data_IF_092786338445
#
_entry.id   IF_092786338445
#
_cell.length_a   1.000
_cell.length_b   1.000
_cell.length_c   1.000
_cell.angle_alpha   90.00
_cell.angle_beta   90.00
_cell.angle_gamma   90.00
#
_symmetry.space_group_name_H-M   'P 1'
#
loop_
_entity.id
_entity.type
_entity.pdbx_description
1 polymer ?
#
# COMPACT_ATOMS: atom_id res chain seq x y z
N UNK A 1 -16.73 11.84 -30.24
CA UNK A 1 -16.47 12.11 -29.18
C UNK A 1 -17.15 11.73 -27.94
N UNK A 2 -16.26 10.80 -27.52
CA UNK A 2 -16.44 9.61 -26.11
C UNK A 2 -15.54 9.25 -25.48
N UNK A 3 -14.73 9.40 -24.35
CA UNK A 3 -13.94 9.25 -23.90
C UNK A 3 -13.14 10.03 -22.61
N UNK A 4 -13.38 10.69 -22.84
CA UNK A 4 -12.89 12.29 -21.77
C UNK A 4 -13.69 12.23 -20.02
N UNK A 5 -14.83 11.34 -20.31
CA UNK A 5 -15.43 11.68 -19.39
C UNK A 5 -15.58 10.44 -18.23
N UNK A 6 -14.82 9.46 -18.45
CA UNK A 6 -14.13 8.44 -17.41
C UNK A 6 -13.10 8.62 -16.27
N UNK A 7 -12.66 9.66 -17.06
CA UNK A 7 -10.94 9.47 -16.01
C UNK A 7 -11.29 10.53 -14.81
N UNK A 8 -12.37 11.04 -14.59
CA UNK A 8 -12.89 12.45 -13.76
C UNK A 8 -13.55 11.87 -12.36
N UNK A 9 -13.11 10.62 -11.90
CA UNK A 9 -13.88 9.87 -10.70
C UNK A 9 -13.08 8.77 -10.17
N UNK A 10 -11.84 8.55 -10.15
CA UNK A 10 -11.48 6.90 -10.05
C UNK A 10 -10.15 7.47 -8.94
N UNK A 11 -10.20 8.78 -7.91
CA UNK A 11 -9.42 8.98 -7.15
C UNK A 11 -10.05 9.60 -5.82
N UNK A 12 -10.94 8.69 -5.63
CA UNK A 12 -11.32 8.94 -3.91
C UNK A 12 -10.80 7.83 -3.54
N UNK A 13 -9.43 8.34 -3.61
CA UNK A 13 -8.41 7.29 -1.86
C UNK A 13 -9.52 7.26 -0.50
N UNK A 14 -10.18 6.13 -0.49
CA UNK A 14 -11.06 6.43 0.74
C UNK A 14 -10.34 6.83 1.59
N UNK A 15 -10.47 8.06 2.71
CA UNK A 15 -9.75 8.80 3.64
C UNK A 15 -9.43 7.73 4.70
N UNK A 16 -10.53 6.82 5.04
CA UNK A 16 -9.79 5.96 5.50
C UNK A 16 -8.39 4.91 5.35
N UNK A 17 -8.30 4.53 4.15
CA UNK A 17 -7.31 4.30 3.24
C UNK A 17 -6.15 5.20 3.59
N UNK A 18 -6.05 6.25 3.35
CA UNK A 18 -5.57 7.71 3.52
C UNK A 18 -4.87 7.50 4.91
N UNK A 19 -5.41 7.56 5.86
CA UNK A 19 -4.83 7.45 8.25
C UNK A 19 -4.89 6.04 7.94
N UNK A 20 -5.34 5.03 7.48
CA UNK A 20 -4.17 3.78 7.58
C UNK A 20 -2.79 3.94 7.11
N UNK A 21 -2.92 4.09 6.03
CA UNK A 21 -1.18 3.69 5.25
C UNK A 21 -0.39 5.29 6.00
N UNK A 22 -0.56 6.50 5.86
CA UNK A 22 0.05 7.94 6.73
C UNK A 22 0.15 7.57 7.62
N UNK A 23 -0.45 6.80 8.62
CA UNK A 23 0.10 7.01 10.21
C UNK A 23 1.56 6.10 10.18
N UNK A 24 2.14 5.72 9.17
CA UNK A 24 3.18 4.61 8.98
C UNK A 24 4.53 6.01 8.78
N UNK A 25 4.28 6.81 7.94
CA UNK A 25 5.05 8.28 7.53
C UNK A 25 5.82 8.86 8.42
N UNK A 26 7.20 8.75 8.66
CA UNK A 26 7.67 9.65 9.92
C UNK A 26 8.41 11.23 9.35
N UNK A 27 8.05 11.96 10.57
CA UNK A 27 8.49 13.16 10.04
C UNK A 27 7.09 14.03 10.09
N UNK A 28 7.17 15.10 10.12
CA UNK A 28 6.75 16.33 9.03
C UNK A 28 7.62 17.08 8.05
N UNK A 29 6.93 17.00 6.71
CA UNK A 29 7.90 17.69 5.96
C UNK A 29 8.56 18.99 7.03
N UNK A 30 9.56 19.40 6.82
CA UNK A 30 10.16 20.74 7.34
C UNK A 30 10.15 22.17 6.57
N UNK A 31 9.04 22.05 5.20
CA UNK A 31 8.96 22.90 4.30
C UNK A 31 7.30 22.66 4.47
N UNK A 32 6.42 23.76 3.87
CA UNK A 32 5.35 24.27 3.86
C UNK A 32 5.23 23.96 2.28
N UNK A 33 3.17 23.15 1.93
CA UNK A 33 3.23 23.45 0.87
C UNK A 33 2.92 24.19 0.05
N UNK A 34 3.13 25.73 0.16
CA UNK A 34 3.52 26.43 -0.57
C UNK A 34 4.82 27.23 -1.15
N UNK A 35 5.61 26.77 0.06
CA UNK A 35 7.28 26.86 0.13
C UNK A 35 7.50 25.60 -1.26
N UNK A 36 7.00 24.73 -0.99
CA UNK A 36 7.32 23.16 -1.81
C UNK A 36 6.47 23.81 -3.57
N UNK A 37 5.39 24.28 -3.57
CA UNK A 37 4.80 24.58 -4.89
C UNK A 37 5.57 25.98 -5.12
N UNK A 38 6.17 27.34 -4.57
CA UNK A 38 7.06 27.55 -5.45
C UNK A 38 8.32 27.32 -5.56
N UNK A 39 8.79 25.85 -5.16
CA UNK A 39 10.04 25.41 -6.00
C UNK A 39 9.61 24.19 -7.13
N UNK A 40 8.55 24.22 -7.66
CA UNK A 40 7.94 23.35 -8.54
C UNK A 40 7.45 24.40 -9.64
N UNK A 41 7.08 25.39 -8.77
CA UNK A 41 7.30 26.63 -10.42
C UNK A 41 8.48 27.71 -10.32
N UNK A 42 9.46 27.47 -9.92
CA UNK A 42 10.30 27.70 -9.96
C UNK A 42 11.69 26.72 -11.04
N UNK A 43 10.83 25.48 -10.89
CA UNK A 43 11.49 24.94 -11.67
C UNK A 43 12.91 24.02 -11.16
N UNK A 44 13.10 24.32 -9.41
CA UNK A 44 13.75 23.54 -8.57
C UNK A 44 14.17 22.01 -8.36
N UNK A 45 15.00 21.67 -8.10
CA UNK A 45 14.70 20.18 -7.88
C UNK A 45 14.72 19.62 -6.17
N UNK A 46 13.32 19.06 -5.41
CA UNK A 46 12.76 19.20 -4.19
C UNK A 46 13.45 18.15 -3.66
N UNK A 47 14.10 18.41 -2.81
CA UNK A 47 15.25 17.37 -1.72
C UNK A 47 14.12 18.17 -0.54
N UNK A 48 13.18 16.87 0.09
CA UNK A 48 12.11 17.41 0.93
C UNK A 48 13.15 16.26 2.23
N UNK A 49 13.50 17.54 3.17
CA UNK A 49 13.93 17.17 4.24
C UNK A 49 12.77 16.69 5.27
N UNK A 50 12.84 15.62 6.20
CA UNK A 50 11.35 15.36 6.65
C UNK A 50 12.27 15.62 8.32
N UNK A 51 11.48 15.76 9.06
CA UNK A 51 11.93 16.25 10.32
C UNK A 51 11.99 14.95 11.32
N UNK A 52 13.00 14.91 11.89
CA UNK A 52 13.65 13.61 12.42
C UNK A 52 12.33 12.70 13.37
N UNK A 53 11.92 11.72 13.56
CA UNK A 53 10.43 11.51 14.53
C UNK A 53 11.10 11.83 15.97
N UNK A 54 9.71 11.96 16.51
CA UNK A 54 10.14 12.23 17.98
C UNK A 54 9.56 10.27 18.59
N UNK A 55 10.24 9.54 17.90
CA UNK A 55 10.12 8.47 17.91
C UNK A 55 10.99 7.17 17.67
N UNK A 56 11.40 6.31 18.26
CA UNK A 56 13.02 5.46 17.58
C UNK A 56 12.65 4.76 16.23
N UNK A 57 13.14 5.07 15.29
CA UNK A 57 12.84 4.17 14.45
C UNK A 57 13.39 2.82 14.25
N UNK A 58 12.89 1.81 14.26
CA UNK A 58 13.40 0.38 14.29
C UNK A 58 13.43 -0.48 12.86
N UNK A 59 14.27 -0.72 12.49
CA UNK A 59 14.54 -1.58 11.40
C UNK A 59 14.80 -2.76 11.75
N UNK A 60 14.57 -4.39 11.42
CA UNK A 60 14.80 -5.63 11.84
C UNK A 60 14.86 -6.57 10.47
N UNK A 61 15.68 -7.37 10.11
CA UNK A 61 15.99 -8.10 8.84
C UNK A 61 16.56 -6.84 7.94
N UNK A 62 16.73 -7.35 6.25
CA UNK A 62 17.38 -7.21 5.00
C UNK A 62 16.06 -6.77 4.52
N UNK A 63 15.63 -5.60 4.02
CA UNK A 63 14.42 -5.23 3.14
C UNK A 63 14.37 -6.41 1.69
N UNK A 64 13.39 -6.29 1.38
CA UNK A 64 13.24 -7.00 0.08
C UNK A 64 13.16 -6.10 -0.86
N UNK A 65 14.07 -6.76 -2.01
CA UNK A 65 13.95 -5.64 -3.07
C UNK A 65 12.71 -5.98 -4.21
N UNK A 66 12.44 -7.20 -3.75
CA UNK A 66 10.99 -7.66 -5.04
C UNK A 66 10.16 -8.53 -4.06
N UNK A 67 8.80 -7.48 -4.68
CA UNK A 67 7.47 -8.64 -4.00
C UNK A 67 6.58 -8.65 -5.33
N UNK A 68 5.99 -10.23 -5.37
CA UNK A 68 5.26 -11.00 -6.09
C UNK A 68 3.75 -10.59 -5.76
N UNK A 69 3.47 -9.83 -7.50
CA UNK A 69 1.97 -9.12 -7.44
C UNK A 69 1.15 -10.62 -8.25
N UNK A 70 0.72 -11.62 -7.00
CA UNK A 70 -0.17 -12.68 -7.10
C UNK A 70 -1.79 -12.55 -6.61
N UNK A 71 -2.89 -12.27 -7.25
CA UNK A 71 -3.95 -12.65 -6.87
C UNK A 71 -4.69 -12.84 -5.60
N UNK A 72 -5.58 -12.36 -5.19
CA UNK A 72 -5.32 -12.37 -3.44
C UNK A 72 -6.12 -14.04 -2.94
N UNK A 73 -6.51 -14.38 -3.60
CA UNK A 73 -6.79 -16.24 -3.38
C UNK A 73 -5.93 -17.27 -3.96
N UNK A 74 -4.99 -16.79 -5.06
CA UNK A 74 -3.96 -17.45 -5.58
C UNK A 74 -2.62 -17.36 -4.27
N UNK A 75 -2.59 -15.98 -3.99
CA UNK A 75 -1.13 -15.45 -3.01
C UNK A 75 -1.02 -16.56 -1.97
N UNK A 76 0.27 -17.01 -1.48
CA UNK A 76 0.92 -17.91 -0.37
C UNK A 76 1.87 -17.37 0.68
N UNK A 77 2.24 -16.17 0.38
CA UNK A 77 2.83 -16.19 1.84
C UNK A 77 2.28 -15.87 2.89
N UNK A 78 3.15 -16.32 3.94
CA UNK A 78 2.58 -16.46 5.30
C UNK A 78 0.96 -17.79 5.21
N UNK A 79 1.09 -18.74 4.69
CA UNK A 79 -0.23 -19.62 4.37
C UNK A 79 -0.20 -20.20 5.79
N UNK A 80 0.80 -20.46 6.76
CA UNK A 80 0.88 -21.44 7.97
C UNK A 80 0.64 -20.45 9.23
N UNK A 81 -0.48 -20.73 10.21
CA UNK A 81 -1.08 -20.17 10.59
C UNK A 81 -1.97 -18.73 10.61
N UNK A 82 -1.26 -17.04 9.82
CA UNK A 82 -1.75 -16.38 9.47
C UNK A 82 -2.84 -15.77 8.54
N UNK A 83 -2.80 -16.56 7.55
CA UNK A 83 -3.90 -16.49 6.16
C UNK A 83 -4.87 -17.57 6.91
N UNK A 84 -4.81 -18.31 7.45
CA UNK A 84 -5.60 -19.67 8.26
C UNK A 84 -6.28 -19.12 9.04
N UNK A 85 -6.05 -18.40 10.22
CA UNK A 85 -6.28 -17.09 11.32
C UNK A 85 -7.34 -16.16 10.88
N UNK A 86 -6.93 -15.30 9.89
CA UNK A 86 -7.58 -14.61 9.06
C UNK A 86 -8.90 -15.07 8.26
N UNK A 87 -8.49 -15.83 7.47
CA UNK A 87 -9.80 -16.83 7.02
C UNK A 87 -10.98 -17.19 7.98
N UNK A 88 -10.39 -17.84 8.72
CA UNK A 88 -11.50 -18.16 9.88
C UNK A 88 -11.66 -16.76 10.74
N UNK A 89 -11.11 -16.09 10.69
CA UNK A 89 -11.56 -14.45 12.18
C UNK A 89 -12.84 -13.69 10.90
N UNK A 90 -12.31 -13.76 9.55
CA UNK A 90 -13.64 -13.07 8.73
C UNK A 90 -14.56 -14.09 7.86
N UNK A 91 -14.12 -15.48 8.01
CA UNK A 91 -15.61 -16.21 8.13
C UNK A 91 -15.14 -16.29 6.56
N UNK A 92 -14.24 -16.60 5.79
CA UNK A 92 -13.93 -16.85 4.24
C UNK A 92 -13.62 -18.49 3.63
N UNK A 93 -14.39 -18.86 3.00
CA UNK A 93 -14.47 -19.79 2.63
C UNK A 93 -14.01 -20.11 1.60
N UNK A 94 -13.13 -21.63 1.75
CA UNK A 94 -12.59 -21.96 0.03
C UNK A 94 -13.32 -22.31 -0.81
N UNK A 95 -13.47 -21.93 -2.21
CA UNK A 95 -14.41 -22.55 -3.23
C UNK A 95 -13.65 -23.35 -4.61
N UNK A 96 -14.00 -23.94 -4.69
CA UNK A 96 -13.13 -24.48 -6.25
C UNK A 96 -14.20 -24.43 -7.67
N UNK A 97 -13.77 -23.88 -8.16
CA UNK A 97 -14.43 -24.04 -9.84
C UNK A 97 -13.67 -24.17 -10.89
N UNK A 98 -14.12 -24.82 -11.82
CA UNK A 98 -13.56 -25.51 -12.79
C UNK A 98 -11.93 -26.37 -12.49
N UNK A 99 -11.90 -26.86 -10.87
CA UNK A 99 -10.97 -27.50 -10.33
C UNK A 99 -10.05 -26.53 -10.16
N UNK A 100 -10.02 -25.41 -10.07
CA UNK A 100 -9.32 -24.08 -9.16
C UNK A 100 -9.97 -23.60 -8.14
N UNK A 101 -8.95 -23.87 -6.73
CA UNK A 101 -9.08 -23.31 -5.82
C UNK A 101 -8.84 -22.04 -5.60
N UNK A 102 -10.27 -21.40 -4.98
CA UNK A 102 -10.49 -20.14 -4.85
C UNK A 102 -11.10 -19.46 -3.24
N UNK A 103 -11.33 -17.88 -3.21
CA UNK A 103 -11.91 -18.01 -1.96
C UNK A 103 -13.35 -17.36 -2.12
N UNK A 104 -13.97 -16.98 -1.34
CA UNK A 104 -15.37 -16.46 -1.02
C UNK A 104 -15.33 -15.91 0.70
N UNK A 105 -16.50 -14.85 0.73
CA UNK A 105 -16.31 -14.24 1.69
C UNK A 105 -16.07 -12.59 1.83
N UNK A 106 -15.96 -11.78 2.69
CA UNK A 106 -16.52 -10.18 2.42
C UNK A 106 -14.92 -9.44 1.89
N UNK A 107 -14.14 -10.29 1.58
CA UNK A 107 -12.78 -9.57 1.19
C UNK A 107 -12.99 -10.37 -0.46
N UNK A 108 -13.57 -10.87 -0.94
CA UNK A 108 -13.45 -11.58 -2.24
C UNK A 108 -14.76 -11.19 -2.99
N UNK A 109 -15.09 -10.15 -3.08
CA UNK A 109 -15.92 -9.18 -3.14
C UNK A 109 -16.22 -8.11 -3.91
N UNK A 110 -16.10 -7.98 -5.12
CA UNK A 110 -15.80 -6.51 -6.23
C UNK A 110 -16.47 -4.88 -6.05
N UNK A 111 -16.47 -4.45 -7.02
CA UNK A 111 -17.11 -2.96 -6.73
C UNK A 111 -18.54 -3.61 -7.19
N UNK A 112 -18.64 -4.34 -8.17
CA UNK A 112 -19.97 -4.74 -8.90
C UNK A 112 -21.05 -5.79 -7.75
N UNK A 113 -20.08 -6.10 -6.43
CA UNK A 113 -20.50 -7.32 -6.02
C UNK A 113 -20.50 -8.69 -6.20
N UNK A 114 -20.06 -9.08 -7.46
CA UNK A 114 -19.72 -10.60 -7.96
C UNK A 114 -18.23 -10.84 -7.22
N UNK A 115 -18.48 -12.42 -6.69
CA UNK A 115 -17.45 -13.17 -6.25
C UNK A 115 -16.16 -12.91 -6.93
N UNK A 116 -15.40 -12.65 -6.63
CA UNK A 116 -13.39 -12.28 -7.20
C UNK A 116 -12.55 -12.53 -6.32
N UNK A 117 -11.77 -13.45 -7.24
CA UNK A 117 -10.53 -13.94 -6.32
C UNK A 117 -9.45 -12.54 -6.50
N UNK A 118 -9.45 -11.68 -7.20
CA UNK A 118 -8.62 -10.47 -7.64
C UNK A 118 -8.86 -9.47 -7.08
N UNK A 119 -9.30 -8.96 -6.21
CA UNK A 119 -10.11 -8.50 -4.81
C UNK A 119 -8.98 -7.06 -4.20
N UNK A 120 -8.99 -6.28 -4.26
CA UNK A 120 -8.63 -5.12 -3.63
C UNK A 120 -8.51 -4.82 -2.07
N UNK A 121 -7.75 -3.99 -1.72
CA UNK A 121 -7.53 -3.57 0.06
C UNK A 121 -8.99 -2.33 -0.15
N UNK A 122 -9.06 -1.36 -1.41
CA UNK A 122 -10.22 -0.69 -1.76
C UNK A 122 -11.63 -1.56 -1.97
N UNK A 123 -11.75 -2.61 -2.52
CA UNK A 123 -13.19 -3.38 -2.65
C UNK A 123 -13.64 -4.17 -1.15
N UNK A 124 -12.94 -4.25 -0.03
CA UNK A 124 -12.55 -4.68 1.34
C UNK A 124 -12.94 -3.53 1.81
N UNK A 125 -12.60 -2.32 1.81
CA UNK A 125 -13.40 -1.53 2.89
C UNK A 125 -14.49 -0.41 1.69
N UNK A 126 -14.97 -0.70 0.41
CA UNK A 126 -15.85 -0.45 0.65
C UNK A 126 -17.16 -1.79 0.98
N UNK A 127 -16.54 -3.25 1.06
CA UNK A 127 -18.04 -4.03 1.58
C UNK A 127 -18.03 -3.64 2.73
N UNK A 128 -19.37 -3.57 3.10
CA UNK A 128 -20.08 -2.79 4.24
C UNK A 128 -19.93 -4.27 5.52
N UNK A 129 -20.06 -5.03 4.99
CA UNK A 129 -19.83 -6.42 6.36
C UNK A 129 -18.23 -5.87 6.67
N UNK A 130 -17.44 -6.04 6.17
CA UNK A 130 -16.03 -5.74 6.68
C UNK A 130 -15.48 -5.05 7.38
N UNK A 131 -16.69 -3.78 6.93
CA UNK A 131 -16.08 -2.48 7.44
C UNK A 131 -16.88 -2.75 8.72
N UNK A 132 -18.34 -2.55 8.79
CA UNK A 132 -19.06 -2.70 10.10
C UNK A 132 -18.98 -4.16 11.09
N UNK A 133 -18.64 -5.31 10.73
CA UNK A 133 -18.73 -6.33 11.26
C UNK A 133 -17.32 -7.01 11.95
N UNK A 134 -16.47 -6.23 11.02
CA UNK A 134 -15.11 -6.82 11.10
C UNK A 134 -14.28 -5.34 11.54
N UNK A 135 -13.83 -5.06 10.57
CA UNK A 135 -12.27 -3.49 10.62
C UNK A 135 -13.18 -2.61 11.95
N UNK A 136 -14.02 -2.54 12.19
CA UNK A 136 -14.24 -0.93 13.33
C UNK A 136 -14.40 -2.30 14.87
N UNK A 137 -14.25 -3.09 14.87
CA UNK A 137 -14.00 -3.75 16.30
C UNK A 137 -12.85 -3.66 17.35
N UNK A 138 -13.10 -3.21 18.00
CA UNK A 138 -11.82 -3.92 18.37
C UNK A 138 -11.38 -4.94 19.00
N UNK A 139 -12.36 -5.89 19.56
CA UNK A 139 -11.85 -7.19 19.62
C UNK A 139 -12.08 -8.52 17.97
N UNK A 140 -11.59 -7.49 17.13
CA UNK A 140 -10.83 -8.28 15.84
C UNK A 140 -9.81 -7.16 16.04
N UNK A 141 -9.81 -6.51 15.73
CA UNK A 141 -8.35 -5.56 15.53
C UNK A 141 -6.66 -5.93 16.90
N UNK A 142 -7.76 -6.43 17.98
CA UNK A 142 -6.57 -7.16 19.08
C UNK A 142 -6.54 -8.51 18.21
N UNK A 143 -7.30 -9.42 17.95
CA UNK A 143 -7.11 -10.57 17.07
C UNK A 143 -6.21 -10.28 15.88
N UNK A 144 -6.40 -9.30 14.54
CA UNK A 144 -5.58 -9.14 13.87
C UNK A 144 -4.21 -8.84 14.34
N UNK A 145 -3.92 -7.97 15.17
CA UNK A 145 -2.38 -8.15 15.95
C UNK A 145 -1.99 -9.16 16.37
N UNK A 146 -2.79 -9.89 17.23
CA UNK A 146 -1.82 -11.60 17.41
C UNK A 146 -1.30 -12.26 16.12
N UNK A 147 -2.42 -12.48 15.15
CA UNK A 147 -2.35 -13.00 13.70
C UNK A 147 -0.92 -12.00 13.41
N UNK A 148 -1.01 -11.14 13.04
CA UNK A 148 0.36 -10.31 12.59
C UNK A 148 1.86 -10.70 13.19
N UNK A 149 1.83 -11.29 14.68
CA UNK A 149 2.77 -11.52 15.15
C UNK A 149 3.25 -13.30 14.43
N UNK A 150 2.27 -13.96 13.75
CA UNK A 150 2.97 -15.34 12.78
C UNK A 150 3.43 -15.18 12.13
N UNK A 151 3.25 -13.37 11.20
CA UNK A 151 4.01 -13.42 9.90
C UNK A 151 5.29 -12.38 10.49
N UNK A 152 5.45 -11.56 11.34
CA UNK A 152 6.50 -10.89 11.38
C UNK A 152 6.84 -10.58 13.02
N UNK A 153 8.04 -10.70 13.17
CA UNK A 153 8.58 -11.26 14.65
C UNK A 153 8.85 -9.57 15.18
N UNK A 154 8.57 -7.96 14.66
CA UNK A 154 8.58 -6.34 15.15
C UNK A 154 7.24 -6.77 15.31
N UNK A 155 6.62 -7.36 15.27
CA UNK A 155 5.18 -6.26 15.92
C UNK A 155 4.70 -7.16 17.43
N UNK A 156 4.83 -6.05 17.74
CA UNK A 156 4.61 -6.68 19.97
C UNK A 156 3.26 -5.88 20.17
N UNK A 157 2.63 -5.49 21.17
CA UNK A 157 1.37 -5.11 21.39
C UNK A 157 0.66 -3.86 20.78
N UNK A 158 1.26 -3.46 20.10
CA UNK A 158 0.56 -1.67 19.07
C UNK A 158 0.04 -2.61 18.21
N UNK A 159 -1.47 -1.77 18.62
CA UNK A 159 -2.54 -2.38 17.76
C UNK A 159 -2.28 -1.61 15.96
N UNK A 160 -2.10 -0.54 16.49
CA UNK A 160 -1.20 0.01 14.84
C UNK A 160 -0.55 -0.46 13.44
N UNK A 161 0.11 -0.72 14.51
CA UNK A 161 1.21 -1.36 13.91
C UNK A 161 1.01 -2.99 13.37
N UNK A 162 0.06 -3.56 14.47
CA UNK A 162 -0.43 -5.23 14.29
C UNK A 162 -1.49 -5.16 12.99
N UNK A 163 -2.23 -4.17 12.94
CA UNK A 163 -3.31 -3.91 12.02
C UNK A 163 -3.09 -3.50 10.96
N UNK A 164 -1.85 -2.99 10.39
CA UNK A 164 -1.36 -2.61 9.61
C UNK A 164 -0.48 -3.94 9.04
N UNK A 165 0.52 -4.56 9.60
CA UNK A 165 1.14 -5.86 9.69
C UNK A 165 0.01 -6.71 9.17
N UNK A 166 -1.11 -6.81 9.58
CA UNK A 166 -1.91 -8.26 8.85
C UNK A 166 -2.44 -7.41 7.43
N UNK A 167 -2.57 -6.12 7.27
CA UNK A 167 -3.31 -5.75 6.05
C UNK A 167 -1.70 -6.10 4.68
N UNK A 168 -0.89 -5.94 5.52
CA UNK A 168 -0.03 -6.31 4.60
C UNK A 168 0.95 -7.47 3.91
N UNK A 169 0.48 -8.42 5.44
CA UNK A 169 0.65 -9.81 5.09
C UNK A 169 -0.37 -10.48 4.37
N UNK A 170 -1.38 -9.60 4.11
CA UNK A 170 -2.76 -10.76 3.54
C UNK A 170 -2.65 -9.84 2.16
N UNK A 171 -2.87 -8.76 1.87
CA UNK A 171 -2.89 -7.99 0.77
C UNK A 171 -1.36 -8.15 -0.17
N UNK A 172 -0.27 -8.02 0.08
CA UNK A 172 1.03 -8.31 0.07
C UNK A 172 1.44 -6.98 -1.22
N UNK A 173 1.42 -6.21 -0.11
CA UNK A 173 1.66 -4.21 -0.18
C UNK A 173 2.66 -4.51 -0.82
N UNK A 174 3.23 -3.75 0.29
CA UNK A 174 4.98 -3.50 0.65
C UNK A 174 5.57 -4.81 0.69
N UNK A 175 6.96 -4.60 0.27
CA UNK A 175 8.05 -5.72 0.57
C UNK A 175 8.26 -5.66 2.05
N UNK A 176 8.14 -7.00 2.59
CA UNK A 176 8.54 -7.43 3.95
C UNK A 176 10.24 -7.13 4.06
N UNK A 177 10.74 -7.25 5.23
CA UNK A 177 12.16 -7.65 5.49
C UNK A 177 12.47 -9.19 6.03
N UNK A 178 13.60 -9.93 5.34
CA UNK A 178 13.67 -11.19 6.53
C UNK A 178 14.96 -11.21 6.90
N UNK A 179 15.17 -12.21 7.50
CA UNK A 179 16.14 -12.81 9.04
C UNK A 179 16.64 -11.81 9.85
N UNK A 180 14.99 -11.28 10.97
CA UNK A 180 14.15 -12.29 10.80
C UNK A 180 13.31 -11.44 9.82
N UNK A 181 11.77 -12.43 9.63
CA UNK A 181 10.67 -11.72 9.12
C UNK A 181 9.75 -10.78 10.07
N UNK A 182 9.54 -9.35 9.19
CA UNK A 182 9.51 -7.99 9.59
C UNK A 182 9.34 -7.02 8.95
N UNK A 183 8.21 -6.35 9.30
CA UNK A 183 6.96 -4.95 8.67
C UNK A 183 7.81 -3.66 8.99
N UNK A 184 8.45 -3.92 10.20
CA UNK A 184 9.92 -2.09 10.09
C UNK A 184 8.63 -1.14 10.32
N UNK A 185 7.20 -1.59 10.95
CA UNK A 185 6.12 -0.54 11.17
C UNK A 185 6.56 1.01 11.07
N UNK A 186 7.54 1.58 11.57
CA UNK A 186 8.20 2.67 12.23
C UNK A 186 9.44 3.54 11.15
N UNK A 187 9.67 2.33 9.52
CA UNK A 187 10.44 3.04 9.14
C UNK A 187 9.60 3.80 7.81
N UNK A 188 10.11 5.05 7.76
CA UNK A 188 9.43 5.87 6.41
C UNK A 188 9.90 5.23 5.04
N UNK A 189 8.70 4.93 4.30
CA UNK A 189 8.25 4.55 2.96
C UNK A 189 9.15 5.51 2.17
N UNK A 190 9.72 5.67 0.93
CA UNK A 190 10.34 5.84 -0.36
C UNK A 190 8.91 6.44 -1.12
N UNK A 191 8.99 7.06 -2.28
CA UNK A 191 7.97 7.44 -3.08
C UNK A 191 7.57 6.77 -3.61
N UNK A 192 8.72 5.79 -4.08
CA UNK A 192 8.14 4.76 -4.84
C UNK A 192 7.63 3.72 -4.08
N UNK A 193 7.70 3.18 -2.82
CA UNK A 193 7.44 2.20 -2.13
C UNK A 193 5.71 2.55 -2.17
N UNK A 194 5.52 4.18 -1.62
CA UNK A 194 4.35 4.41 -1.25
C UNK A 194 3.36 4.70 -2.51
N UNK A 195 3.64 5.29 -3.46
CA UNK A 195 3.08 5.11 -5.07
C UNK A 195 2.67 3.60 -5.48
N UNK A 196 3.69 2.89 -5.26
CA UNK A 196 3.52 1.11 -5.63
C UNK A 196 2.16 0.78 -4.52
N UNK A 197 2.39 1.01 -3.28
CA UNK A 197 1.24 0.94 -1.94
C UNK A 197 -0.60 1.40 -2.80
N UNK A 198 -0.20 2.64 -2.92
CA UNK A 198 -1.83 3.30 -3.64
C UNK A 198 -2.29 2.51 -4.60
N UNK A 199 -1.46 2.41 -5.42
CA UNK A 199 -1.92 1.93 -6.26
C UNK A 199 -2.79 0.38 -6.54
N UNK A 200 -1.58 -0.61 -5.67
CA UNK A 200 -1.68 -1.61 -5.41
C UNK A 200 -3.21 -2.19 -4.68
N UNK A 201 -3.36 -0.94 -4.10
CA UNK A 201 -4.32 -0.76 -2.74
C UNK A 201 -5.73 -0.73 -3.51
N UNK A 202 -5.80 -0.16 -4.69
CA UNK A 202 -7.31 0.12 -5.93
C UNK A 202 -7.17 -0.68 -7.04
N UNK A 203 -6.00 -0.83 -7.27
CA UNK A 203 -5.71 -1.99 -8.42
C UNK A 203 -5.83 -3.25 -8.76
N UNK A 204 -6.47 -4.51 -8.91
CA UNK A 204 -6.68 -5.72 -8.41
C UNK A 204 -5.36 -6.21 -10.12
N UNK A 205 -4.59 -7.32 -9.62
CA UNK A 205 -3.47 -8.16 -10.87
C UNK A 205 -4.15 -7.73 -11.93
N UNK A 206 -2.98 -7.30 -12.78
CA UNK A 206 -3.19 -7.22 -14.22
C UNK A 206 -2.02 -7.07 -14.92
N UNK A 207 -1.74 -6.63 -16.40
CA UNK A 207 -0.55 -6.62 -16.95
C UNK A 207 -0.20 -5.22 -16.74
N UNK A 208 0.78 -4.80 -16.55
CA UNK A 208 1.38 -3.10 -17.17
C UNK A 208 2.33 -3.45 -17.73
N UNK A 209 2.37 -2.14 -18.81
CA UNK A 209 3.36 -1.80 -19.69
C UNK A 209 4.29 -0.77 -18.90
N UNK A 210 5.53 -0.92 -18.59
CA UNK A 210 6.37 0.35 -18.53
C UNK A 210 6.36 1.20 -19.10
N UNK A 211 6.28 2.49 -19.12
CA UNK A 211 6.39 3.62 -19.64
C UNK A 211 8.52 4.35 -19.87
N UNK A 212 9.01 4.00 -20.58
CA UNK A 212 9.58 4.17 -20.41
C UNK A 212 10.34 5.97 -20.51
N UNK A 213 9.68 6.69 -20.64
CA UNK A 213 9.68 7.92 -20.44
C UNK A 213 9.90 8.54 -18.55
N UNK A 214 8.57 7.62 -17.89
CA UNK A 214 8.35 7.21 -16.77
C UNK A 214 9.97 7.14 -16.00
N UNK A 215 10.49 6.05 -16.21
CA UNK A 215 11.78 5.26 -16.31
C UNK A 215 12.74 6.53 -16.32
N UNK A 216 13.33 6.91 -17.66
CA UNK A 216 13.83 7.66 -17.93
C UNK A 216 13.94 9.37 -16.79
N UNK A 217 12.87 9.38 -16.25
CA UNK A 217 12.80 10.52 -15.68
C UNK A 217 12.98 10.75 -13.81
N UNK A 218 12.85 9.09 -13.62
CA UNK A 218 12.79 8.52 -11.96
C UNK A 218 14.52 8.11 -12.25
N UNK A 219 15.30 7.95 -13.30
CA UNK A 219 16.43 7.87 -12.98
C UNK A 219 17.30 6.20 -13.43
N UNK A 220 16.32 5.80 -14.36
CA UNK A 220 15.99 4.17 -14.78
C UNK A 220 15.44 3.62 -13.99
N UNK A 221 15.07 2.05 -14.48
CA UNK A 221 14.48 1.39 -14.10
C UNK A 221 14.77 0.98 -13.27
N UNK A 222 13.90 0.51 -11.75
CA UNK A 222 13.59 0.14 -10.69
C UNK A 222 12.62 -0.58 -10.40
N UNK A 223 12.57 -1.41 -9.23
CA UNK A 223 11.77 -2.50 -9.49
C UNK A 223 9.96 -2.40 -9.38
N UNK A 224 9.35 -0.91 -9.09
CA UNK A 224 8.63 -0.39 -8.99
C UNK A 224 7.77 0.50 -9.48
N UNK A 225 8.81 1.11 -10.52
CA UNK A 225 8.65 1.96 -11.46
C UNK A 225 7.67 1.82 -12.17
N UNK A 226 6.75 0.80 -12.73
CA UNK A 226 5.62 0.45 -13.53
C UNK A 226 4.48 0.16 -12.55
N UNK A 227 4.81 0.59 -11.15
CA UNK A 227 3.50 0.63 -10.26
C UNK A 227 3.38 2.30 -10.26
N UNK A 228 4.42 2.65 -9.86
CA UNK A 228 4.27 4.39 -9.63
C UNK A 228 4.26 5.36 -10.94
N UNK A 229 4.11 4.83 -12.21
CA UNK A 229 3.90 5.64 -13.26
C UNK A 229 2.66 5.76 -13.42
N UNK A 230 1.76 4.86 -12.89
CA UNK A 230 0.06 4.68 -13.17
C UNK A 230 -0.49 5.86 -11.74
N UNK A 231 0.10 5.77 -10.77
CA UNK A 231 0.00 7.10 -10.18
C UNK A 231 0.91 8.83 -10.10
N UNK A 232 1.36 8.87 -11.22
CA UNK A 232 1.71 10.45 -11.58
C UNK A 232 1.08 11.07 -12.24
N UNK A 233 -0.19 10.85 -13.12
CA UNK A 233 -1.44 11.98 -12.67
C UNK A 233 -2.30 12.52 -12.02
N UNK A 234 -3.28 12.63 -10.04
CA UNK A 234 -2.20 11.55 -8.98
C UNK A 234 -1.73 12.55 -7.37
N UNK A 235 -0.74 12.74 -8.09
CA UNK A 235 0.63 13.20 -6.81
C UNK A 235 1.49 14.64 -6.97
N UNK A 236 1.71 15.03 -5.88
CA UNK A 236 2.45 16.58 -5.40
C UNK A 236 3.76 16.66 -6.31
N UNK A 237 4.73 15.53 -6.12
CA UNK A 237 5.77 15.59 -7.04
C UNK A 237 5.17 14.83 -7.90
N UNK A 238 5.40 15.02 -9.30
CA UNK A 238 5.31 13.99 -10.60
C UNK A 238 6.60 14.50 -11.53
N UNK A 239 6.27 13.22 -12.61
CA UNK A 239 7.32 13.98 -13.90
C UNK A 239 6.83 14.51 -14.71
N UNK A 240 5.34 15.38 -14.89
CA UNK A 240 5.20 15.82 -15.22
C UNK A 240 5.15 17.58 -14.93
N UNK A 241 5.25 17.43 -13.77
CA UNK A 241 6.01 18.83 -13.32
C UNK A 241 7.54 18.88 -13.05
N UNK A 242 8.26 18.05 -13.80
CA UNK A 242 9.67 18.09 -13.12
C UNK A 242 10.53 17.76 -11.24
N UNK A 243 9.17 17.38 -10.47
CA UNK A 243 9.76 17.52 -9.58
C UNK A 243 9.92 16.16 -9.03
N UNK A 244 9.25 15.06 -9.63
CA UNK A 244 9.44 13.85 -9.61
C UNK A 244 10.96 13.65 -10.49
N UNK A 245 11.99 13.10 -9.53
CA UNK A 245 13.86 12.78 -10.14
C UNK A 245 13.65 12.03 -9.36
N UNK A 246 15.33 11.30 -10.15
CA UNK A 246 16.39 10.81 -9.36
C UNK A 246 16.69 10.93 -8.36
N UNK A 247 16.39 11.66 -7.59
CA UNK A 247 16.86 11.97 -6.43
C UNK A 247 15.53 12.23 -5.15
N UNK A 248 14.45 12.94 -5.98
CA UNK A 248 13.57 13.13 -4.91
C UNK A 248 12.69 11.63 -4.82
N UNK A 249 12.50 10.79 -6.17
CA UNK A 249 11.74 9.44 -6.18
C UNK A 249 12.03 8.17 -5.25
N UNK A 250 13.76 8.09 -5.25
CA UNK A 250 13.95 7.19 -4.01
C UNK A 250 14.25 7.78 -2.66
N UNK A 251 13.41 8.80 -2.51
CA UNK A 251 13.47 9.47 -1.12
C UNK A 251 12.82 9.35 -0.50
N UNK A 252 12.23 9.03 0.85
CA UNK A 252 10.98 9.15 1.57
C UNK A 252 10.17 10.25 1.77
N UNK A 253 9.05 9.68 1.47
CA UNK A 253 7.59 10.61 1.63
C UNK A 253 7.35 11.12 2.52
N UNK A 254 6.95 12.36 2.61
CA UNK A 254 6.18 12.97 3.58
C UNK A 254 4.73 13.27 4.21
N UNK A 255 4.28 13.45 5.08
CA UNK A 255 2.86 13.22 5.46
C UNK A 255 2.19 14.71 4.55
N UNK A 256 2.52 15.50 4.34
CA UNK A 256 2.25 16.67 3.35
C UNK A 256 2.51 16.25 1.78
N UNK A 257 2.44 15.41 1.39
CA UNK A 257 2.81 14.78 -0.03
C UNK A 257 1.66 13.29 -0.28
N UNK A 258 1.21 12.92 0.93
CA UNK A 258 -0.01 12.05 1.41
C UNK A 258 -0.90 11.67 1.40
N UNK A 259 -1.63 13.64 1.60
CA UNK A 259 -2.92 13.49 2.02
C UNK A 259 -3.66 15.23 1.49
#
# INVERSE_FOLDING_TARGET
MSGKIKIVHKMLISGIIAIVLVSQLAGCAVMDSKEMMSMIDAGQSITIELASPSYEVKIQGEQEKKIDWIKLDQLKTFNEGFRQGLDELFNINIVTENGVNGKSGCLYVDETGDRNGNTTLEDALRNKVFVTKYFKSEGIKTKLTKLAGEAYADIGDNELHGVLGTINAYYNLLPDAKNPSSFNATQSLSREEFYTLVYKTEEGVKEIRPDETFEDAVGGKITYSKFAQEVDEYSFLSVANKSLDKSSYTGSISRAEAI
#
